data_IF_841116756101
#
_entry.id   IF_841116756101
#
_cell.length_a   1.000
_cell.length_b   1.000
_cell.length_c   1.000
_cell.angle_alpha   90.00
_cell.angle_beta   90.00
_cell.angle_gamma   90.00
#
_symmetry.space_group_name_H-M   'P 1'
#
loop_
_entity.id
_entity.type
_entity.pdbx_description
1 polymer ?
#
# COMPACT_ATOMS: atom_id res chain seq x y z
N UNK A 1 98.67 -20.23 -3.34
CA UNK A 1 97.74 -21.38 -3.32
C UNK A 1 97.18 -21.65 -3.00
N UNK A 2 95.87 -21.37 -3.38
CA UNK A 2 94.23 -21.57 -2.70
C UNK A 2 94.17 -23.08 -2.44
N UNK A 3 94.05 -23.73 -1.10
CA UNK A 3 94.08 -25.08 -1.16
C UNK A 3 92.48 -25.03 -1.67
N UNK A 4 92.31 -25.50 -3.00
CA UNK A 4 90.59 -26.04 -3.27
C UNK A 4 90.22 -27.32 -2.45
N UNK A 5 89.25 -26.99 -1.01
CA UNK A 5 88.55 -28.27 -0.49
C UNK A 5 88.13 -29.01 -1.08
N UNK A 6 88.00 -30.50 -1.11
CA UNK A 6 87.89 -31.33 -1.97
C UNK A 6 86.10 -31.77 -1.40
N UNK A 7 85.17 -31.16 -2.06
CA UNK A 7 83.77 -31.49 -1.57
C UNK A 7 83.58 -32.68 -1.46
N UNK A 8 82.63 -32.54 -0.22
CA UNK A 8 82.04 -34.61 -0.10
C UNK A 8 80.98 -34.81 -0.88
N UNK A 9 80.81 -36.13 -1.09
CA UNK A 9 80.15 -36.56 -2.16
C UNK A 9 78.72 -36.18 -1.81
N UNK A 10 77.73 -35.89 -2.67
CA UNK A 10 76.33 -34.76 -2.89
C UNK A 10 75.51 -36.34 -3.53
N UNK A 11 74.72 -36.31 -2.63
CA UNK A 11 73.27 -36.88 -3.00
C UNK A 11 72.53 -36.82 -4.01
N UNK A 12 72.06 -37.91 -4.81
CA UNK A 12 70.93 -37.08 -6.62
C UNK A 12 69.80 -36.93 -5.69
N UNK A 13 69.41 -35.34 -6.04
CA UNK A 13 67.92 -35.04 -5.71
C UNK A 13 66.95 -34.64 -7.19
N UNK A 14 65.92 -34.48 -7.00
CA UNK A 14 65.08 -34.17 -7.87
C UNK A 14 64.95 -32.56 -8.36
N UNK A 15 65.51 -31.53 -7.45
CA UNK A 15 66.39 -30.64 -8.04
C UNK A 15 67.26 -30.72 -9.12
N UNK A 16 67.83 -31.33 -8.73
CA UNK A 16 68.96 -31.40 -10.29
C UNK A 16 68.77 -31.64 -11.15
N UNK A 17 67.51 -32.09 -11.32
CA UNK A 17 66.95 -32.66 -12.96
C UNK A 17 66.39 -31.04 -13.07
N UNK A 18 65.92 -30.41 -12.35
CA UNK A 18 64.79 -29.58 -12.70
C UNK A 18 65.20 -28.32 -13.40
N UNK A 19 67.12 -28.07 -13.04
CA UNK A 19 67.42 -27.14 -13.40
C UNK A 19 68.12 -27.37 -15.29
N UNK A 20 68.01 -28.37 -15.55
CA UNK A 20 68.40 -28.92 -17.14
C UNK A 20 67.30 -29.92 -17.70
N UNK A 21 66.26 -29.11 -17.44
CA UNK A 21 65.21 -29.39 -18.48
C UNK A 21 65.05 -28.31 -19.89
N UNK A 22 66.06 -29.00 -20.81
CA UNK A 22 66.44 -28.21 -21.98
C UNK A 22 66.15 -29.44 -23.46
N UNK A 23 65.70 -29.01 -24.25
CA UNK A 23 65.66 -30.33 -25.25
C UNK A 23 66.25 -31.18 -25.61
N UNK A 24 67.93 -31.08 -24.84
CA UNK A 24 69.13 -32.41 -25.10
C UNK A 24 69.69 -32.39 -23.32
N UNK A 25 69.30 -33.28 -22.94
CA UNK A 25 69.11 -33.87 -21.58
C UNK A 25 70.67 -34.51 -21.83
N UNK A 26 72.01 -33.96 -22.09
CA UNK A 26 73.42 -35.03 -21.60
C UNK A 26 73.67 -35.44 -20.43
N UNK A 27 73.64 -36.52 -20.42
CA UNK A 27 74.18 -37.34 -19.10
C UNK A 27 75.73 -36.79 -18.54
N UNK A 28 76.49 -36.96 -19.64
CA UNK A 28 77.67 -36.61 -19.73
C UNK A 28 78.40 -35.28 -18.45
N UNK A 29 77.61 -34.21 -19.25
CA UNK A 29 77.63 -32.56 -18.32
C UNK A 29 76.86 -32.97 -17.55
N UNK A 30 75.48 -33.52 -17.27
CA UNK A 30 74.97 -33.47 -15.88
C UNK A 30 76.14 -33.62 -14.43
N UNK A 31 76.00 -35.19 -14.88
CA UNK A 31 77.36 -36.19 -13.82
C UNK A 31 78.28 -35.07 -14.12
N UNK A 32 79.24 -34.41 -14.69
CA UNK A 32 80.24 -33.84 -15.14
C UNK A 32 79.95 -32.83 -13.55
N UNK A 33 79.04 -32.22 -14.11
CA UNK A 33 78.45 -30.29 -12.88
C UNK A 33 78.15 -30.79 -11.76
N UNK A 34 77.40 -32.07 -11.59
CA UNK A 34 76.54 -31.93 -10.24
C UNK A 34 77.24 -33.54 -9.12
N UNK A 35 78.02 -34.15 -9.87
CA UNK A 35 78.16 -35.50 -9.21
C UNK A 35 79.31 -35.95 -9.69
N UNK A 36 80.47 -34.79 -10.22
CA UNK A 36 82.18 -35.46 -10.60
C UNK A 36 82.57 -36.70 -9.42
N UNK A 37 82.67 -36.12 -8.25
CA UNK A 37 83.15 -36.55 -7.23
C UNK A 37 82.46 -38.22 -6.28
N UNK A 38 81.41 -38.61 -6.35
CA UNK A 38 80.57 -39.57 -5.91
C UNK A 38 80.96 -40.61 -6.77
N UNK A 39 80.78 -41.78 -5.71
CA UNK A 39 81.06 -43.36 -6.02
C UNK A 39 79.91 -43.68 -7.10
N UNK A 40 80.11 -44.71 -8.00
CA UNK A 40 79.11 -44.84 -9.10
C UNK A 40 78.19 -46.36 -8.59
N UNK A 41 78.51 -46.96 -7.46
CA UNK A 41 77.55 -47.45 -6.60
C UNK A 41 76.51 -46.76 -5.99
N UNK A 42 77.02 -45.16 -5.06
CA UNK A 42 76.12 -44.88 -4.85
C UNK A 42 75.28 -44.04 -5.81
N UNK A 43 75.56 -43.43 -6.93
CA UNK A 43 74.42 -42.86 -8.16
C UNK A 43 73.61 -43.98 -8.32
N UNK A 44 74.28 -44.90 -8.55
CA UNK A 44 73.21 -45.81 -9.38
C UNK A 44 72.18 -46.54 -8.14
N UNK A 45 72.32 -46.40 -6.82
CA UNK A 45 71.27 -46.48 -5.97
C UNK A 45 70.71 -45.47 -5.48
N UNK A 46 71.51 -44.13 -5.58
CA UNK A 46 70.37 -43.07 -5.22
C UNK A 46 69.81 -43.01 -6.48
N UNK A 47 69.88 -43.20 -7.93
CA UNK A 47 68.88 -42.77 -8.78
C UNK A 47 67.60 -43.96 -9.07
N UNK A 48 68.26 -45.19 -8.22
CA UNK A 48 66.93 -46.22 -8.44
C UNK A 48 65.98 -46.05 -7.77
N UNK A 49 66.61 -45.41 -6.34
CA UNK A 49 65.68 -44.99 -5.38
C UNK A 49 64.60 -44.01 -6.14
N UNK A 50 65.17 -42.96 -5.76
CA UNK A 50 64.72 -41.66 -6.79
C UNK A 50 63.72 -42.20 -7.94
N UNK A 51 64.09 -43.43 -9.09
CA UNK A 51 63.16 -43.92 -9.98
C UNK A 51 61.97 -44.52 -9.35
N UNK A 52 61.72 -45.06 -8.33
CA UNK A 52 61.19 -45.84 -7.63
C UNK A 52 59.83 -44.65 -6.86
N UNK A 53 60.81 -44.02 -6.17
CA UNK A 53 59.86 -43.12 -5.78
C UNK A 53 58.98 -42.07 -6.51
N UNK A 54 59.39 -41.81 -7.50
CA UNK A 54 58.84 -41.01 -8.84
C UNK A 54 57.62 -42.06 -9.47
N UNK A 55 57.91 -43.41 -9.93
CA UNK A 55 57.06 -44.07 -10.11
C UNK A 55 55.52 -44.33 -8.96
N UNK A 56 56.04 -44.21 -7.37
CA UNK A 56 55.01 -44.05 -6.87
C UNK A 56 54.37 -43.41 -6.42
N UNK A 57 54.54 -42.12 -6.76
CA UNK A 57 54.36 -40.95 -6.61
C UNK A 57 53.87 -40.73 -7.86
N UNK A 58 53.59 -41.22 -8.98
CA UNK A 58 52.91 -41.10 -10.07
C UNK A 58 51.83 -42.19 -10.36
N UNK A 59 51.84 -43.11 -9.69
CA UNK A 59 50.51 -44.44 -9.10
C UNK A 59 49.79 -43.07 -8.36
N UNK A 60 50.54 -42.88 -7.31
CA UNK A 60 49.56 -41.94 -6.25
C UNK A 60 48.63 -40.91 -7.02
N UNK A 61 49.75 -40.04 -7.60
CA UNK A 61 48.72 -38.66 -8.40
C UNK A 61 47.78 -39.71 -9.18
N UNK A 62 47.86 -40.84 -9.92
CA UNK A 62 46.80 -40.84 -10.84
C UNK A 62 45.86 -41.98 -10.46
N UNK A 63 46.19 -42.58 -8.96
CA UNK A 63 45.23 -42.78 -8.82
C UNK A 63 43.80 -41.93 -7.55
N UNK A 64 44.73 -41.15 -6.84
CA UNK A 64 44.03 -39.91 -6.59
C UNK A 64 43.16 -39.03 -7.71
N UNK A 65 43.50 -38.38 -8.39
CA UNK A 65 43.07 -38.01 -9.66
C UNK A 65 42.19 -38.81 -10.42
N UNK A 66 42.01 -40.17 -10.47
CA UNK A 66 41.56 -40.99 -10.92
C UNK A 66 39.62 -41.03 -9.90
N UNK A 67 39.97 -41.38 -8.63
CA UNK A 67 39.59 -41.21 -7.30
C UNK A 67 38.58 -40.23 -7.34
N UNK A 68 39.03 -38.48 -8.02
CA UNK A 68 38.55 -37.30 -7.42
C UNK A 68 37.37 -36.99 -8.70
N UNK A 69 37.79 -37.95 -10.22
CA UNK A 69 37.15 -37.51 -11.15
C UNK A 69 36.11 -38.52 -11.07
N UNK A 70 36.21 -39.36 -10.58
CA UNK A 70 35.00 -40.32 -9.87
C UNK A 70 33.96 -39.77 -9.34
N UNK A 71 34.73 -39.32 -8.16
CA UNK A 71 33.73 -38.78 -7.08
C UNK A 71 33.27 -37.26 -7.70
N UNK A 72 33.56 -36.45 -8.49
CA UNK A 72 32.93 -35.69 -9.23
C UNK A 72 32.16 -35.98 -9.79
N UNK A 73 32.05 -37.19 -10.91
CA UNK A 73 31.20 -37.73 -11.85
C UNK A 73 29.72 -37.83 -11.26
N UNK A 74 29.99 -38.45 -9.55
CA UNK A 74 29.11 -38.91 -8.76
C UNK A 74 28.47 -38.01 -8.15
N UNK A 75 28.98 -37.06 -8.07
CA UNK A 75 28.46 -35.66 -7.60
C UNK A 75 27.47 -34.85 -8.33
N UNK A 76 28.07 -34.86 -9.91
CA UNK A 76 27.39 -34.31 -10.80
C UNK A 76 25.97 -35.17 -11.22
N UNK A 77 26.23 -36.78 -11.10
CA UNK A 77 24.91 -37.20 -11.20
C UNK A 77 24.14 -37.14 -10.05
N UNK A 78 22.99 -36.58 -10.60
CA UNK A 78 21.36 -36.42 -9.92
C UNK A 78 21.56 -34.92 -9.17
N UNK A 79 22.37 -34.11 -9.60
CA UNK A 79 22.62 -32.58 -9.09
C UNK A 79 21.73 -32.19 -10.75
N UNK A 80 21.21 -32.62 -11.43
CA UNK A 80 21.38 -32.13 -12.73
C UNK A 80 19.34 -32.20 -12.52
N UNK A 81 18.82 -33.08 -11.81
CA UNK A 81 17.69 -33.47 -11.04
C UNK A 81 17.12 -32.27 -9.72
N UNK A 82 18.06 -32.35 -9.36
CA UNK A 82 17.70 -31.60 -7.63
C UNK A 82 17.29 -30.45 -8.78
N UNK A 83 18.59 -29.29 -9.30
CA UNK A 83 18.25 -28.07 -10.32
C UNK A 83 17.27 -28.20 -10.61
N UNK A 84 16.52 -29.12 -11.37
CA UNK A 84 15.04 -29.13 -12.25
C UNK A 84 14.16 -29.14 -11.22
N UNK A 85 14.44 -30.08 -10.01
CA UNK A 85 13.18 -29.82 -9.09
C UNK A 85 12.67 -28.08 -8.38
N UNK A 86 14.17 -27.84 -8.36
CA UNK A 86 14.21 -26.46 -7.92
C UNK A 86 13.48 -25.60 -8.60
N UNK A 87 14.08 -25.84 -10.23
CA UNK A 87 12.87 -24.87 -11.13
C UNK A 87 11.98 -25.20 -10.94
N UNK A 88 10.97 -26.63 -10.73
CA UNK A 88 9.95 -26.88 -10.78
C UNK A 88 9.07 -26.13 -9.74
N UNK A 89 9.83 -25.81 -8.07
CA UNK A 89 9.69 -25.56 -7.04
C UNK A 89 9.17 -24.10 -7.46
N UNK A 90 10.43 -23.48 -7.79
CA UNK A 90 10.63 -22.14 -8.07
C UNK A 90 9.26 -21.63 -8.81
N UNK A 91 9.14 -22.14 -9.83
CA UNK A 91 7.82 -21.62 -10.93
C UNK A 91 6.47 -21.95 -9.81
N UNK A 92 6.09 -22.73 -9.45
CA UNK A 92 4.72 -23.44 -8.64
C UNK A 92 4.75 -21.85 -7.47
N UNK A 93 5.97 -21.74 -6.56
CA UNK A 93 6.01 -20.57 -5.62
C UNK A 93 5.69 -19.37 -6.51
N UNK A 94 6.24 -19.27 -7.59
CA UNK A 94 5.95 -17.56 -8.38
C UNK A 94 4.51 -17.88 -8.86
N UNK A 95 4.30 -18.22 -9.38
CA UNK A 95 2.80 -19.06 -9.91
C UNK A 95 1.71 -18.77 -8.37
N UNK A 96 2.21 -19.34 -7.59
CA UNK A 96 1.60 -18.95 -5.99
C UNK A 96 1.33 -17.55 -5.91
N UNK A 97 2.92 -16.90 -5.99
CA UNK A 97 2.55 -15.97 -5.59
C UNK A 97 1.77 -14.78 -6.28
N UNK A 98 1.18 -14.96 -7.64
CA UNK A 98 0.74 -14.38 -8.83
C UNK A 98 -0.42 -14.53 -8.31
N UNK A 99 -1.10 -15.89 -8.18
CA UNK A 99 -2.30 -15.75 -7.48
C UNK A 99 -2.84 -15.49 -5.82
N UNK A 100 -1.92 -15.25 -5.57
CA UNK A 100 -2.31 -14.57 -3.95
C UNK A 100 -2.15 -13.21 -4.14
N UNK A 101 -1.67 -12.54 -5.14
CA UNK A 101 -1.83 -10.99 -5.48
C UNK A 101 -3.33 -10.64 -6.31
N UNK A 102 -3.68 -11.46 -6.88
CA UNK A 102 -4.82 -11.52 -7.78
C UNK A 102 -5.54 -11.83 -6.91
N UNK A 103 -5.75 -12.79 -5.72
CA UNK A 103 -6.51 -12.65 -5.04
C UNK A 103 -6.65 -10.99 -3.76
N UNK A 104 -5.47 -11.01 -4.08
CA UNK A 104 -5.31 -9.57 -2.31
C UNK A 104 -5.90 -8.52 -3.27
N UNK A 105 -5.69 -8.44 -4.82
CA UNK A 105 -5.95 -7.36 -5.64
C UNK A 105 -7.72 -7.25 -5.20
N UNK A 106 -8.21 -8.43 -5.81
CA UNK A 106 -9.49 -8.40 -5.84
C UNK A 106 -9.96 -8.60 -4.69
N UNK A 107 -9.79 -8.51 -3.17
CA UNK A 107 -10.29 -8.39 -2.43
C UNK A 107 -10.14 -7.06 -1.74
N UNK A 108 -9.58 -6.28 -2.32
CA UNK A 108 -8.83 -4.68 -2.15
C UNK A 108 -10.03 -4.13 -2.56
N UNK A 109 -10.20 -4.54 -4.26
CA UNK A 109 -11.45 -3.94 -4.45
C UNK A 109 -12.93 -4.22 -4.40
N UNK A 110 -13.27 -5.21 -3.74
CA UNK A 110 -14.40 -5.44 -2.97
C UNK A 110 -14.89 -4.99 -1.98
N UNK A 111 -13.56 -4.79 -0.91
CA UNK A 111 -13.76 -3.46 0.25
C UNK A 111 -13.63 -2.26 -0.26
N UNK A 112 -12.93 -1.46 -1.15
CA UNK A 112 -13.63 0.05 -2.40
C UNK A 112 -14.24 0.10 -2.48
N UNK A 113 -15.47 -1.30 -3.03
CA UNK A 113 -16.45 -0.94 -3.54
C UNK A 113 -17.89 -1.03 -2.27
N UNK A 114 -17.10 -1.71 -1.22
CA UNK A 114 -17.95 -1.88 -0.21
C UNK A 114 -17.95 -0.69 1.14
N UNK A 115 -16.67 0.01 0.83
CA UNK A 115 -16.81 1.53 1.06
C UNK A 115 -17.23 2.77 1.10
N UNK A 116 -17.34 2.58 -0.75
CA UNK A 116 -18.38 3.16 -1.26
C UNK A 116 -19.86 3.59 -1.35
N UNK A 117 -20.46 2.09 -1.14
CA UNK A 117 -21.43 1.79 -0.65
C UNK A 117 -22.10 2.03 0.29
N UNK A 118 -20.58 2.28 1.23
CA UNK A 118 -21.67 2.75 2.16
C UNK A 118 -21.08 3.90 2.67
N UNK A 119 -19.95 4.74 1.88
CA UNK A 119 -20.45 6.01 2.46
C UNK A 119 -21.53 6.72 1.41
N UNK A 120 -22.20 6.09 0.17
CA UNK A 120 -23.40 6.63 0.32
C UNK A 120 -24.32 6.30 0.94
N UNK A 121 -24.74 5.16 1.01
CA UNK A 121 -25.53 4.83 1.99
C UNK A 121 -25.73 6.14 3.43
N UNK A 122 -24.45 6.61 3.86
CA UNK A 122 -24.37 7.14 4.97
C UNK A 122 -24.79 8.72 4.52
N UNK A 123 -24.80 9.24 3.07
CA UNK A 123 -25.32 10.62 3.06
C UNK A 123 -26.90 10.39 2.25
N UNK A 124 -27.18 9.35 1.92
CA UNK A 124 -28.74 9.14 1.95
C UNK A 124 -29.55 8.90 3.22
N UNK A 125 -28.67 8.52 4.35
CA UNK A 125 -29.12 8.10 5.86
C UNK A 125 -29.16 9.38 6.37
N UNK A 126 -28.41 10.63 6.32
CA UNK A 126 -28.24 12.03 6.59
C UNK A 126 -29.49 12.86 5.71
N UNK A 127 -29.65 12.74 4.70
CA UNK A 127 -30.39 12.72 4.07
C UNK A 127 -31.99 12.70 4.62
N UNK A 128 -32.33 11.43 4.78
CA UNK A 128 -33.62 10.58 5.27
C UNK A 128 -33.94 11.34 6.63
N UNK A 129 -32.53 11.68 7.47
CA UNK A 129 -32.73 12.22 8.94
C UNK A 129 -33.13 13.96 8.54
N UNK A 130 -32.64 14.54 7.56
CA UNK A 130 -33.22 15.68 7.81
C UNK A 130 -34.34 16.08 6.99
N UNK A 131 -35.05 15.26 6.07
CA UNK A 131 -35.88 14.91 5.49
C UNK A 131 -36.87 15.19 6.93
N UNK A 132 -36.78 14.27 7.49
CA UNK A 132 -37.74 13.63 8.81
C UNK A 132 -37.61 14.90 9.68
N UNK A 133 -36.84 15.49 9.84
CA UNK A 133 -36.43 16.80 10.49
C UNK A 133 -37.31 17.93 10.11
N UNK A 134 -37.39 18.20 9.04
CA UNK A 134 -38.04 19.02 8.52
C UNK A 134 -39.51 18.46 8.41
N UNK A 135 -40.38 17.24 8.01
CA UNK A 135 -41.51 17.10 8.56
C UNK A 135 -41.85 17.17 9.67
N UNK A 136 -41.21 16.96 10.74
CA UNK A 136 -41.56 17.27 12.15
C UNK A 136 -42.00 18.83 12.70
N UNK A 137 -40.64 19.25 11.83
CA UNK A 137 -41.21 20.68 12.01
C UNK A 137 -42.62 21.43 11.52
N UNK A 138 -42.27 21.19 10.31
CA UNK A 138 -43.90 21.70 9.63
C UNK A 138 -44.79 21.20 10.41
N UNK A 139 -44.99 19.41 11.31
CA UNK A 139 -46.23 19.23 11.51
C UNK A 139 -46.02 19.86 13.44
N UNK A 140 -45.03 20.60 14.08
CA UNK A 140 -44.78 21.04 14.92
C UNK A 140 -45.54 22.50 14.44
N UNK A 141 -45.31 23.17 13.67
CA UNK A 141 -45.76 24.74 13.03
C UNK A 141 -47.34 23.98 12.65
N UNK A 142 -47.70 23.71 12.10
CA UNK A 142 -49.14 22.92 12.08
C UNK A 142 -49.66 22.91 12.99
N UNK A 143 -49.06 22.61 14.31
CA UNK A 143 -49.98 21.92 15.68
C UNK A 143 -49.71 23.46 16.68
N UNK A 144 -48.51 24.06 16.29
CA UNK A 144 -48.56 25.29 17.36
C UNK A 144 -49.87 26.36 16.58
N UNK A 145 -49.78 26.41 15.11
CA UNK A 145 -51.14 27.09 14.46
C UNK A 145 -52.26 26.77 15.25
N UNK A 146 -52.56 25.53 15.33
CA UNK A 146 -54.01 25.20 15.98
C UNK A 146 -54.24 25.99 17.83
N UNK A 147 -53.11 25.78 18.19
CA UNK A 147 -53.31 26.04 19.93
C UNK A 147 -53.25 27.67 20.02
N UNK A 148 -54.37 28.19 20.89
CA UNK A 148 -53.66 30.17 21.26
C UNK A 148 -52.82 30.44 22.30
N UNK A 149 -51.89 30.54 21.88
CA UNK A 149 -50.70 31.19 22.93
C UNK A 149 -50.46 32.03 22.85
N UNK A 150 -49.42 32.73 24.04
CA UNK A 150 -49.44 34.53 23.77
C UNK A 150 -47.83 34.78 23.56
N UNK A 151 -47.16 33.57 23.48
CA UNK A 151 -45.65 33.07 22.80
C UNK A 151 -45.55 32.68 21.14
N UNK A 152 -47.26 32.38 20.64
CA UNK A 152 -46.97 31.74 19.49
C UNK A 152 -46.13 32.28 18.24
N UNK A 153 -46.11 33.60 18.28
CA UNK A 153 -45.65 34.70 17.15
C UNK A 153 -44.00 34.24 17.05
N UNK A 154 -43.46 34.13 18.56
CA UNK A 154 -42.32 34.32 18.52
C UNK A 154 -41.81 32.35 18.26
N UNK A 155 -42.30 31.53 18.91
CA UNK A 155 -41.96 30.10 18.43
C UNK A 155 -42.47 29.67 16.73
N UNK A 156 -43.41 29.87 16.31
CA UNK A 156 -43.88 30.55 14.61
C UNK A 156 -42.72 30.69 13.93
N UNK A 157 -42.28 31.61 13.98
CA UNK A 157 -40.86 32.49 13.30
C UNK A 157 -40.02 31.71 13.49
N UNK A 158 -39.32 31.43 15.25
CA UNK A 158 -38.29 30.64 15.04
C UNK A 158 -38.19 29.24 13.85
N UNK A 159 -39.85 28.33 14.27
CA UNK A 159 -39.66 27.41 13.31
C UNK A 159 -39.90 27.56 11.85
N UNK A 160 -40.47 28.36 11.48
CA UNK A 160 -40.77 28.78 9.96
C UNK A 160 -39.17 29.57 9.40
N UNK A 161 -38.16 30.14 10.04
CA UNK A 161 -36.95 29.98 9.77
C UNK A 161 -36.18 28.86 9.82
N UNK A 162 -36.27 28.26 11.00
CA UNK A 162 -35.88 26.85 11.06
C UNK A 162 -36.31 25.53 9.85
N UNK A 163 -37.41 25.86 9.11
CA UNK A 163 -37.83 25.36 8.18
C UNK A 163 -37.59 25.50 7.10
N UNK A 164 -36.95 27.07 6.55
CA UNK A 164 -37.25 27.61 5.35
C UNK A 164 -35.50 27.65 5.24
N UNK A 165 -34.25 27.56 6.45
CA UNK A 165 -32.96 27.41 6.36
C UNK A 165 -32.96 25.92 6.07
N UNK A 166 -33.69 24.67 6.36
CA UNK A 166 -33.80 23.05 6.17
C UNK A 166 -33.89 23.27 4.55
N UNK A 167 -34.95 24.27 4.18
CA UNK A 167 -35.69 23.84 2.85
C UNK A 167 -34.46 24.07 1.80
N UNK A 168 -33.48 25.38 1.91
CA UNK A 168 -32.77 25.65 1.30
C UNK A 168 -31.49 24.93 1.37
N UNK A 169 -31.52 24.54 2.41
CA UNK A 169 -29.80 23.03 2.52
C UNK A 169 -30.60 22.28 1.48
N UNK A 170 -31.90 21.63 1.62
CA UNK A 170 -32.09 20.38 0.65
C UNK A 170 -32.44 20.46 -0.54
N UNK A 171 -33.21 22.37 -0.74
CA UNK A 171 -33.03 22.42 -1.90
C UNK A 171 -31.80 22.06 -2.95
N UNK A 172 -30.53 22.71 -2.18
CA UNK A 172 -29.52 22.96 -3.45
C UNK A 172 -29.13 21.45 -3.52
N UNK A 173 -29.44 20.41 -2.89
CA UNK A 173 -29.11 18.44 -2.79
C UNK A 173 -30.20 18.36 -3.73
N UNK A 174 -31.26 18.66 -4.34
CA UNK A 174 -31.77 18.59 -5.29
C UNK A 174 -32.40 17.79 -5.11
N UNK A 175 -32.96 17.09 -4.01
CA UNK A 175 -34.23 16.22 -3.09
C UNK A 175 -35.23 15.77 -2.27
N UNK A 176 -35.90 17.53 -2.68
CA UNK A 176 -36.91 17.63 -2.17
C UNK A 176 -38.11 17.18 -2.96
N UNK A 177 -38.95 15.90 -2.35
CA UNK A 177 -40.41 15.45 -3.06
C UNK A 177 -41.01 16.40 -3.12
N UNK A 178 -41.54 16.34 -4.28
CA UNK A 178 -43.00 17.30 -4.57
C UNK A 178 -43.86 17.98 -3.74
N UNK A 179 -44.15 16.43 -2.76
CA UNK A 179 -45.22 16.51 -2.16
C UNK A 179 -44.41 17.41 -0.22
N UNK A 180 -43.57 17.69 0.05
CA UNK A 180 -42.60 18.40 0.99
C UNK A 180 -42.83 19.44 -0.20
N UNK A 181 -42.39 20.13 -0.91
CA UNK A 181 -42.41 21.41 -1.96
C UNK A 181 -43.78 21.94 -1.38
N UNK A 182 -44.79 21.48 -2.12
CA UNK A 182 -46.35 22.12 -1.55
C UNK A 182 -46.77 21.84 -0.31
N UNK A 183 -46.08 21.10 0.67
CA UNK A 183 -46.54 21.47 2.39
C UNK A 183 -45.44 22.63 2.63
N UNK A 184 -44.39 23.11 2.14
CA UNK A 184 -43.81 24.49 2.21
C UNK A 184 -44.26 25.11 1.93
N UNK A 185 -45.04 25.34 0.23
CA UNK A 185 -45.69 26.33 -0.02
C UNK A 185 -46.83 26.78 0.73
N UNK A 186 -47.87 25.73 1.05
CA UNK A 186 -48.82 25.79 2.19
C UNK A 186 -48.50 26.72 3.54
N UNK A 187 -47.26 26.02 4.14
CA UNK A 187 -47.22 26.95 5.33
C UNK A 187 -46.61 28.11 5.31
N UNK A 188 -46.03 28.43 4.12
CA UNK A 188 -45.35 29.56 3.67
C UNK A 188 -47.11 30.51 3.50
N UNK A 189 -48.00 30.11 3.19
CA UNK A 189 -49.41 30.94 2.30
C UNK A 189 -50.42 30.65 4.19
N UNK A 190 -50.15 29.76 5.43
CA UNK A 190 -51.18 29.64 6.11
C UNK A 190 -50.17 30.62 7.52
N UNK A 191 -48.56 30.54 7.21
CA UNK A 191 -48.08 31.89 8.16
C UNK A 191 -48.67 33.08 7.83
N UNK A 192 -48.36 33.50 6.14
CA UNK A 192 -48.95 34.85 5.81
C UNK A 192 -50.29 35.23 6.01
N UNK A 193 -51.09 33.98 6.05
CA UNK A 193 -52.57 34.59 6.62
C UNK A 193 -52.44 34.82 8.18
N UNK A 194 -51.82 34.12 8.60
CA UNK A 194 -52.11 34.59 9.92
C UNK A 194 -51.48 34.97 10.34
N UNK A 195 -50.34 36.07 10.03
CA UNK A 195 -49.43 37.18 10.16
C UNK A 195 -50.95 38.42 9.45
N UNK A 196 -51.26 37.85 8.37
CA UNK A 196 -52.25 38.97 8.06
C UNK A 196 -53.61 39.10 8.84
N UNK A 197 -53.78 38.00 9.42
CA UNK A 197 -55.17 37.96 10.33
C UNK A 197 -55.05 38.92 11.60
N UNK A 198 -53.12 38.70 12.05
CA UNK A 198 -52.98 39.13 13.49
C UNK A 198 -52.73 40.99 12.95
N UNK A 199 -52.19 41.25 12.00
CA UNK A 199 -52.00 42.36 11.87
C UNK A 199 -53.13 42.99 11.37
N UNK A 200 -54.45 42.93 10.43
CA UNK A 200 -56.04 43.57 10.56
C UNK A 200 -56.40 43.43 12.18
N UNK A 201 -56.09 42.53 13.13
CA UNK A 201 -56.59 42.33 14.33
C UNK A 201 -55.67 43.65 15.87
N UNK A 202 -54.41 44.09 15.01
CA UNK A 202 -53.83 44.64 16.13
C UNK A 202 -53.70 46.24 15.78
N UNK A 203 -53.94 46.53 14.28
CA UNK A 203 -54.57 47.81 13.66
C UNK A 203 -56.02 48.13 14.00
N UNK A 204 -56.54 47.72 14.35
CA UNK A 204 -58.26 47.70 14.74
C UNK A 204 -57.84 48.00 16.81
N UNK A 205 -56.62 47.40 17.49
CA UNK A 205 -56.21 47.54 18.86
C UNK A 205 -55.71 48.69 19.17
N UNK A 206 -54.88 49.68 18.15
CA UNK A 206 -53.41 50.64 18.58
C UNK A 206 -52.43 49.87 19.50
N UNK A 207 -52.01 48.63 19.61
CA UNK A 207 -50.96 48.23 19.87
C UNK A 207 -49.37 48.46 19.42
N UNK A 208 -49.11 49.53 19.83
CA UNK A 208 -47.42 49.87 19.23
C UNK A 208 -46.70 48.74 18.93
N UNK A 209 -46.29 48.42 19.98
CA UNK A 209 -44.92 47.26 20.53
C UNK A 209 -45.07 45.75 19.88
N UNK A 210 -46.53 45.15 19.45
CA UNK A 210 -46.77 44.05 18.79
C UNK A 210 -46.56 44.28 17.17
N UNK A 211 -47.44 45.38 16.87
CA UNK A 211 -46.73 45.85 15.37
C UNK A 211 -45.60 46.21 14.98
N UNK A 212 -44.33 46.43 16.02
CA UNK A 212 -43.29 46.49 15.82
C UNK A 212 -42.90 45.46 15.85
N UNK A 213 -43.26 44.49 16.50
CA UNK A 213 -42.63 42.74 16.33
C UNK A 213 -43.14 42.35 15.09
N UNK A 214 -43.87 42.67 14.81
CA UNK A 214 -45.11 42.13 13.28
C UNK A 214 -43.99 42.61 12.67
N UNK A 215 -43.69 43.67 12.20
CA UNK A 215 -42.75 44.39 11.09
C UNK A 215 -41.43 43.52 11.48
N UNK A 216 -40.73 43.69 12.53
CA UNK A 216 -39.46 42.90 12.18
C UNK A 216 -39.70 41.62 11.60
N UNK A 217 -40.99 40.94 12.12
CA UNK A 217 -41.25 39.48 11.58
C UNK A 217 -41.12 39.36 10.02
N UNK A 218 -41.98 40.52 9.34
CA UNK A 218 -42.34 40.76 7.75
C UNK A 218 -40.56 40.71 7.59
N UNK A 219 -39.82 41.92 7.40
CA UNK A 219 -38.92 42.09 7.40
C UNK A 219 -37.49 41.06 7.03
N UNK A 220 -38.00 40.13 8.39
CA UNK A 220 -37.08 38.85 8.57
C UNK A 220 -37.82 38.01 7.54
N UNK A 221 -38.67 37.85 6.92
CA UNK A 221 -38.81 37.12 5.87
C UNK A 221 -39.22 37.68 4.48
N UNK A 222 -38.57 38.68 4.15
CA UNK A 222 -38.53 39.33 2.96
C UNK A 222 -39.89 40.01 2.29
N UNK A 223 -41.40 39.79 2.86
CA UNK A 223 -42.52 40.10 2.48
C UNK A 223 -42.98 41.95 2.82
N UNK A 224 -41.95 42.62 2.95
CA UNK A 224 -42.18 44.25 3.44
C UNK A 224 -43.26 44.80 2.42
N UNK A 225 -43.53 44.74 1.54
CA UNK A 225 -44.16 45.15 0.33
C UNK A 225 -45.64 44.81 0.98
N UNK A 226 -45.66 43.42 1.45
CA UNK A 226 -46.85 43.23 1.76
C UNK A 226 -47.86 43.95 3.01
N UNK A 227 -46.85 44.28 3.68
CA UNK A 227 -47.18 44.90 4.87
C UNK A 227 -47.53 46.24 4.69
N UNK A 228 -46.90 46.87 3.86
CA UNK A 228 -47.19 48.11 3.43
C UNK A 228 -48.59 48.52 2.76
N UNK A 229 -48.63 47.20 2.02
CA UNK A 229 -50.04 46.90 1.20
C UNK A 229 -51.20 47.14 2.40
N UNK A 230 -51.24 46.55 3.37
CA UNK A 230 -51.78 46.28 4.42
C UNK A 230 -52.22 46.99 5.32
N UNK A 231 -51.10 48.02 5.58
CA UNK A 231 -50.97 49.49 6.13
C UNK A 231 -51.87 50.66 5.40
N UNK A 232 -51.26 50.48 4.08
CA UNK A 232 -52.32 51.42 3.17
C UNK A 232 -53.85 51.39 2.83
N UNK A 233 -54.20 50.18 3.26
CA UNK A 233 -55.77 49.31 3.32
C UNK A 233 -56.83 50.28 4.02
N UNK A 234 -55.84 50.25 5.32
CA UNK A 234 -56.79 51.21 6.27
C UNK A 234 -56.02 52.53 6.10
#
# INVERSE_FOLDING_TARGET
MEIESFPYPVTVNRQDFQNELIDQFDVDQFLFKNHRFTSIDSLIKDLTNLLNELNTELLNLVNENYNEFINLGKSIDGSLDLINFLKIDLKNFNNDLVNFNENLSNSRNLVENCLNEKKHLQVLKIKIKLLLLLNDQINNFENLLKIDDENKLNNLTSLYLSINMLSTYLNNSNSLEKSLMNKLVSIKFEFKSYLDNLSSKLISNKNNDLLLQILNIYKIIDHQSDFLSIIRKN
#
